data_IF_106744112185
#
_entry.id   IF_106744112185
#
_cell.length_a   1.000
_cell.length_b   1.000
_cell.length_c   1.000
_cell.angle_alpha   90.00
_cell.angle_beta   90.00
_cell.angle_gamma   90.00
#
_symmetry.space_group_name_H-M   'P 1'
#
loop_
_entity.id
_entity.type
_entity.pdbx_description
1 polymer ?
#
# COMPACT_ATOMS: atom_id res chain seq x y z
N UNK A 1 8.38 -4.21 15.53
CA UNK A 1 8.58 -3.11 14.64
C UNK A 1 6.77 -3.34 13.45
N UNK A 2 7.04 -4.18 12.57
CA UNK A 2 5.49 -4.51 11.71
C UNK A 2 4.45 -4.68 12.36
N UNK A 3 4.11 -5.07 13.25
CA UNK A 3 2.57 -4.96 14.01
C UNK A 3 2.36 -3.46 14.37
N UNK A 4 3.44 -3.05 14.93
CA UNK A 4 3.39 -1.56 15.32
C UNK A 4 2.94 -0.57 13.89
N UNK A 5 3.65 -0.97 13.42
CA UNK A 5 3.21 -0.26 11.77
C UNK A 5 1.81 -0.58 11.39
N UNK A 6 1.64 -1.39 11.08
CA UNK A 6 0.97 -1.86 10.09
C UNK A 6 -0.66 -1.67 11.48
N UNK A 7 -0.55 -1.90 12.27
CA UNK A 7 -1.82 -1.67 13.39
C UNK A 7 -2.13 0.00 13.47
N UNK A 8 -1.17 1.29 13.06
CA UNK A 8 -1.91 2.29 13.03
C UNK A 8 -2.29 2.56 11.23
N UNK A 9 -1.75 1.69 10.17
CA UNK A 9 -2.14 1.80 8.83
C UNK A 9 -3.27 1.55 8.59
N UNK A 10 -3.87 0.15 9.00
CA UNK A 10 -5.24 -0.38 8.09
C UNK A 10 -6.38 0.35 9.18
N UNK A 11 -6.07 1.35 10.62
CA UNK A 11 -7.44 2.12 10.47
C UNK A 11 -7.48 3.72 10.00
N UNK A 12 -5.80 4.12 10.33
CA UNK A 12 -6.30 5.25 8.97
C UNK A 12 -7.10 4.93 7.42
N UNK A 13 -7.21 4.46 7.30
CA UNK A 13 -7.56 3.67 5.34
C UNK A 13 -8.94 3.70 6.07
N UNK A 14 -9.45 3.17 7.09
CA UNK A 14 -10.84 3.29 7.34
C UNK A 14 -11.83 4.86 7.38
N UNK A 15 -10.60 5.05 8.47
CA UNK A 15 -10.66 7.20 9.00
C UNK A 15 -10.64 7.59 7.30
N UNK A 16 -9.90 7.66 6.47
CA UNK A 16 -9.77 8.26 5.14
C UNK A 16 -10.78 8.05 4.50
N UNK A 17 -11.19 6.76 4.60
CA UNK A 17 -12.12 7.11 3.26
C UNK A 17 -13.57 7.50 3.92
N UNK A 18 -13.97 7.08 5.29
CA UNK A 18 -14.99 7.38 6.22
C UNK A 18 -15.01 9.03 5.97
N UNK A 19 -13.92 9.91 5.93
CA UNK A 19 -13.64 11.68 5.96
C UNK A 19 -13.72 12.18 4.63
N UNK A 20 -13.02 11.41 3.83
CA UNK A 20 -13.02 11.94 2.12
C UNK A 20 -14.68 11.69 1.54
N UNK A 21 -15.68 10.76 2.10
CA UNK A 21 -16.40 10.04 1.14
C UNK A 21 -18.12 10.28 2.07
N UNK A 22 -18.63 10.29 0.76
CA UNK A 22 -20.63 9.97 1.42
C UNK A 22 -20.21 8.56 1.82
N UNK A 23 -21.49 8.80 3.29
CA UNK A 23 -21.35 7.75 4.10
C UNK A 23 -21.89 6.17 3.22
N UNK A 24 -22.68 6.54 2.86
CA UNK A 24 -23.66 5.36 1.60
C UNK A 24 -22.45 4.73 1.26
N UNK A 25 -21.22 5.13 0.41
CA UNK A 25 -20.55 4.27 -0.01
C UNK A 25 -18.85 3.90 1.04
N UNK A 26 -18.80 4.98 1.77
CA UNK A 26 -17.53 4.54 2.54
C UNK A 26 -17.40 3.02 2.85
N UNK A 27 -18.26 1.97 3.27
CA UNK A 27 -18.40 0.29 3.67
C UNK A 27 -17.67 -0.25 2.33
N UNK A 28 -18.26 0.04 1.38
CA UNK A 28 -17.81 -0.81 0.21
C UNK A 28 -16.05 -0.03 -0.13
N UNK A 29 -15.98 1.33 -0.52
CA UNK A 29 -14.88 1.61 -0.13
C UNK A 29 -13.59 1.05 0.41
N UNK A 30 -14.24 1.07 1.58
CA UNK A 30 -13.59 0.37 2.64
C UNK A 30 -12.65 -0.79 3.00
N UNK A 31 -13.87 -1.30 2.30
CA UNK A 31 -13.82 -3.12 2.39
C UNK A 31 -13.09 -3.38 0.58
N UNK A 32 -12.92 -2.40 -0.04
CA UNK A 32 -12.05 -2.62 -1.64
C UNK A 32 -10.82 -2.47 -1.11
N UNK A 33 -10.69 -1.14 -0.56
CA UNK A 33 -9.18 -0.69 0.07
C UNK A 33 -8.52 -2.12 1.07
N UNK A 34 -9.01 -3.07 2.06
CA UNK A 34 -8.82 -4.11 2.90
C UNK A 34 -8.56 -5.03 2.25
N UNK A 35 -9.73 -5.38 0.87
CA UNK A 35 -9.43 -6.72 0.42
C UNK A 35 -8.03 -6.58 -0.28
N UNK A 36 -7.62 -4.98 -1.55
CA UNK A 36 -6.68 -4.98 -2.03
C UNK A 36 -5.08 -4.94 -0.98
N UNK A 37 -5.61 -4.67 0.17
CA UNK A 37 -4.57 -4.98 1.21
C UNK A 37 -3.83 -6.61 1.68
N UNK A 38 -5.15 -6.88 1.86
CA UNK A 38 -4.95 -8.54 2.00
C UNK A 38 -4.18 -9.34 1.24
N UNK A 39 -5.04 -9.30 -0.36
CA UNK A 39 -4.46 -9.45 -1.48
C UNK A 39 -3.37 -9.58 -1.78
N UNK A 40 -2.64 -8.28 -1.54
CA UNK A 40 -1.55 -7.70 -1.52
C UNK A 40 -0.53 -8.65 -0.59
N UNK A 41 -0.82 -8.39 0.71
CA UNK A 41 0.17 -9.18 1.76
C UNK A 41 0.16 -11.05 1.37
N UNK A 42 -0.98 -11.42 0.98
CA UNK A 42 -0.58 -12.94 0.26
C UNK A 42 -0.03 -12.93 -0.63
N UNK A 43 0.18 -12.07 -2.13
CA UNK A 43 1.03 -12.67 -2.91
C UNK A 43 2.60 -12.03 -2.56
N UNK A 44 2.69 -10.85 -1.62
CA UNK A 44 4.05 -10.86 -0.92
C UNK A 44 4.86 -11.68 -0.47
N UNK A 45 3.79 -12.57 0.55
CA UNK A 45 4.06 -13.80 0.97
C UNK A 45 4.58 -14.90 -0.06
N UNK A 46 3.64 -15.14 -0.79
CA UNK A 46 3.81 -16.14 -1.93
C UNK A 46 5.00 -16.28 -2.56
N UNK A 47 5.18 -14.65 -3.21
CA UNK A 47 6.16 -14.86 -3.82
C UNK A 47 7.41 -14.56 -3.00
N UNK A 48 7.64 -14.13 -2.27
CA UNK A 48 8.88 -13.82 -1.74
C UNK A 48 9.45 -15.81 -0.83
N UNK A 49 8.72 -16.55 -0.70
CA UNK A 49 8.91 -18.02 -0.70
C UNK A 49 9.33 -18.51 -2.40
N UNK A 50 8.67 -18.24 -3.17
CA UNK A 50 8.76 -18.47 -4.31
C UNK A 50 10.19 -18.04 -5.02
N UNK A 51 10.30 -17.02 -5.07
CA UNK A 51 12.31 -16.06 -4.76
C UNK A 51 13.09 -16.98 -3.97
N UNK A 52 12.48 -17.45 -3.30
CA UNK A 52 14.08 -18.08 -1.59
C UNK A 52 14.09 -19.63 -2.55
N UNK A 53 13.03 -20.43 -2.74
CA UNK A 53 12.78 -21.54 -3.58
C UNK A 53 13.37 -21.53 -4.52
N UNK A 54 14.01 -20.59 -5.59
CA UNK A 54 14.58 -20.36 -6.87
C UNK A 54 16.17 -19.81 -6.58
N UNK A 55 16.15 -19.10 -5.34
CA UNK A 55 17.71 -18.88 -5.30
C UNK A 55 18.53 -19.12 -4.47
N UNK A 56 18.09 -20.37 -3.20
CA UNK A 56 18.34 -20.54 -2.24
C UNK A 56 18.35 -19.26 -1.00
N UNK A 57 18.51 -18.25 -1.23
CA UNK A 57 19.05 -17.14 -0.10
C UNK A 57 17.34 -16.10 0.03
N UNK A 58 17.60 -15.57 1.70
CA UNK A 58 16.39 -14.54 2.33
C UNK A 58 17.21 -13.79 1.55
N UNK A 59 18.24 -13.11 1.34
CA UNK A 59 18.80 -11.53 0.46
C UNK A 59 18.06 -11.31 -0.19
N UNK A 60 17.63 -12.39 -1.45
CA UNK A 60 17.21 -12.10 -2.66
C UNK A 60 15.45 -11.84 -2.18
N UNK A 61 15.05 -12.52 -1.20
CA UNK A 61 13.61 -12.14 -1.01
C UNK A 61 13.45 -10.87 -0.02
N UNK A 62 14.21 -10.19 0.55
CA UNK A 62 14.58 -8.86 1.06
C UNK A 62 14.82 -8.12 0.49
N UNK A 63 15.80 -8.11 -0.81
CA UNK A 63 15.87 -7.02 -1.71
C UNK A 63 14.55 -6.91 -3.12
N UNK A 64 13.81 -8.50 -2.78
CA UNK A 64 12.70 -7.91 -3.44
C UNK A 64 11.44 -7.17 -3.02
N UNK A 65 11.51 -7.24 -1.78
CA UNK A 65 10.51 -6.28 -0.74
C UNK A 65 10.76 -4.69 -0.26
N UNK A 66 12.20 -4.69 -0.95
CA UNK A 66 12.93 -2.99 -0.95
C UNK A 66 12.22 -2.93 -1.88
N UNK A 67 12.64 -3.54 -3.42
CA UNK A 67 11.88 -2.66 -4.12
C UNK A 67 10.47 -2.70 -4.33
N UNK A 68 9.58 -3.56 -4.00
CA UNK A 68 8.30 -3.08 -3.56
C UNK A 68 8.09 -1.89 -2.77
N UNK A 69 8.70 -1.71 -1.86
CA UNK A 69 9.03 -0.38 -0.87
C UNK A 69 9.07 1.08 -1.58
N UNK A 70 10.14 0.80 -2.84
CA UNK A 70 10.68 1.53 -3.49
C UNK A 70 9.20 2.08 -4.67
N UNK A 71 8.67 1.22 -5.20
CA UNK A 71 7.45 1.45 -5.89
C UNK A 71 6.51 1.95 -5.33
N UNK A 72 6.26 1.75 -4.02
CA UNK A 72 5.19 2.57 -3.47
C UNK A 72 5.38 4.19 -2.57
N UNK A 73 6.87 4.28 -2.47
CA UNK A 73 7.50 5.32 -2.66
C UNK A 73 7.19 6.45 -3.70
N UNK A 74 7.70 5.64 -4.97
CA UNK A 74 7.41 6.65 -6.14
C UNK A 74 5.95 6.59 -6.53
N UNK A 75 4.98 5.87 -6.67
CA UNK A 75 3.78 5.60 -6.66
C UNK A 75 2.93 6.80 -5.76
N UNK A 76 3.59 7.48 -4.91
CA UNK A 76 3.37 8.35 -3.55
C UNK A 76 3.76 9.56 -3.94
N UNK A 77 4.89 9.63 -4.49
CA UNK A 77 5.93 10.76 -5.19
C UNK A 77 5.32 11.37 -6.36
N UNK A 78 4.41 10.76 -7.19
CA UNK A 78 4.17 10.37 -8.40
C UNK A 78 2.51 11.22 -8.34
N UNK A 79 1.88 10.72 -7.31
CA UNK A 79 0.54 11.18 -6.79
C UNK A 79 0.65 12.39 -6.51
N UNK A 80 1.62 12.59 -5.00
CA UNK A 80 1.71 14.45 -4.94
C UNK A 80 1.81 15.38 -5.60
N UNK A 81 3.07 14.66 -6.24
CA UNK A 81 3.37 15.58 -7.71
C UNK A 81 2.33 16.24 -8.35
N UNK A 82 1.33 15.66 -9.14
CA UNK A 82 -0.03 15.92 -9.57
C UNK A 82 -0.94 16.22 -8.89
N UNK A 83 -0.92 16.00 -7.13
CA UNK A 83 -1.77 16.97 -6.81
C UNK A 83 -1.15 18.57 -6.51
N UNK A 84 0.35 18.58 -6.55
CA UNK A 84 0.43 20.07 -6.57
C UNK A 84 0.35 20.50 -7.72
N UNK A 85 0.64 20.19 -8.80
CA UNK A 85 0.13 20.65 -9.79
C UNK A 85 -0.88 21.05 -10.20
N UNK A 86 -1.82 20.35 -10.15
CA UNK A 86 -3.35 20.73 -10.05
C UNK A 86 -3.91 22.03 -9.24
N UNK A 87 -3.29 21.66 -7.80
CA UNK A 87 -3.64 22.77 -7.14
C UNK A 87 -2.68 24.17 -7.67
N UNK A 88 -1.84 23.88 -8.09
CA UNK A 88 -0.95 25.27 -8.62
C UNK A 88 -2.02 25.78 -10.32
N UNK A 89 -2.39 25.06 -10.86
CA UNK A 89 -3.04 25.25 -11.87
C UNK A 89 -4.52 26.00 -11.52
N UNK A 90 -5.11 25.95 -10.62
CA UNK A 90 -6.34 26.33 -9.83
C UNK A 90 -6.40 27.85 -9.22
N UNK A 91 -4.97 28.26 -9.05
CA UNK A 91 -4.78 29.59 -8.09
C UNK A 91 -4.26 30.28 -9.23
#
# INVERSE_FOLDING_TARGET
VFGLSQGGIVPCYAIIVREYMPAREAGQRVGIVIMATIFGMAIGGWMSGWIYDLTGSYAAAFLNGVAWNLLNIAAMALLLWKARRSAAAMA
#
